data_IF_147983649829
#
_entry.id   IF_147983649829
#
_cell.length_a   1.000
_cell.length_b   1.000
_cell.length_c   1.000
_cell.angle_alpha   90.00
_cell.angle_beta   90.00
_cell.angle_gamma   90.00
#
_symmetry.space_group_name_H-M   'P 1'
#
loop_
_entity.id
_entity.type
_entity.pdbx_description
1 polymer ?
#
# COMPACT_ATOMS: atom_id res chain seq x y z
N UNK A 1 -26.53 -13.49 49.16
CA UNK A 1 -27.03 -14.71 47.46
C UNK A 1 -26.33 -13.23 46.22
N UNK A 2 -25.43 -13.36 45.61
CA UNK A 2 -24.67 -12.57 44.72
C UNK A 2 -24.61 -13.24 43.59
N UNK A 3 -25.51 -13.21 42.35
CA UNK A 3 -25.74 -13.42 41.05
C UNK A 3 -24.85 -12.97 40.35
N UNK A 4 -23.20 -13.86 40.30
CA UNK A 4 -22.36 -13.30 39.28
C UNK A 4 -23.11 -13.36 37.73
N UNK A 5 -23.29 -11.50 37.34
CA UNK A 5 -23.80 -12.01 35.60
C UNK A 5 -22.42 -12.35 34.97
N UNK A 6 -22.46 -13.61 34.79
CA UNK A 6 -21.03 -13.68 33.50
C UNK A 6 -21.35 -13.05 31.99
N UNK A 7 -20.66 -11.98 31.83
CA UNK A 7 -20.58 -11.82 30.21
C UNK A 7 -19.91 -12.83 29.66
N UNK A 8 -21.00 -13.81 29.35
CA UNK A 8 -21.03 -14.61 27.76
C UNK A 8 -20.31 -13.68 26.61
N UNK A 9 -19.20 -13.19 26.60
CA UNK A 9 -18.70 -12.76 25.47
C UNK A 9 -19.01 -13.75 24.44
N UNK A 10 -19.65 -13.92 23.49
CA UNK A 10 -19.95 -15.72 22.40
C UNK A 10 -18.70 -15.91 21.68
N UNK A 11 -18.44 -17.03 21.26
CA UNK A 11 -17.79 -17.64 20.35
C UNK A 11 -17.66 -16.64 19.08
N UNK A 12 -18.88 -16.26 18.75
CA UNK A 12 -18.65 -14.94 17.26
C UNK A 12 -17.43 -14.14 17.18
N UNK A 13 -17.41 -13.41 17.99
CA UNK A 13 -17.07 -11.86 18.78
C UNK A 13 -15.35 -12.22 18.27
N UNK A 14 -14.94 -13.54 18.65
CA UNK A 14 -13.26 -13.86 18.45
C UNK A 14 -12.93 -14.19 17.15
N UNK A 15 -14.32 -14.94 16.69
CA UNK A 15 -14.03 -14.91 15.24
C UNK A 15 -14.37 -14.15 13.85
N UNK A 16 -14.87 -13.55 14.38
CA UNK A 16 -15.08 -12.15 13.35
C UNK A 16 -13.70 -11.30 13.69
N UNK A 17 -13.47 -10.89 14.71
CA UNK A 17 -11.98 -10.71 15.13
C UNK A 17 -11.11 -10.93 13.89
N UNK A 18 -10.72 -11.60 14.45
CA UNK A 18 -9.54 -12.74 13.82
C UNK A 18 -9.60 -12.91 12.41
N UNK A 19 -11.07 -12.78 11.83
CA UNK A 19 -10.97 -13.09 10.39
C UNK A 19 -10.75 -11.48 9.61
N UNK A 20 -11.59 -10.88 9.99
CA UNK A 20 -10.81 -9.10 9.74
C UNK A 20 -9.55 -8.94 10.45
N UNK A 21 -8.22 -9.47 11.11
CA UNK A 21 -7.10 -9.40 11.13
C UNK A 21 -6.78 -10.30 9.86
N UNK A 22 -6.96 -11.06 9.44
CA UNK A 22 -6.60 -11.67 8.56
C UNK A 22 -6.62 -11.12 7.04
N UNK A 23 -8.54 -10.44 7.02
CA UNK A 23 -8.79 -9.92 5.79
C UNK A 23 -7.53 -8.91 5.13
N UNK A 24 -7.49 -7.74 6.21
CA UNK A 24 -6.52 -6.92 6.41
C UNK A 24 -5.47 -7.14 5.68
N UNK A 25 -4.43 -8.65 6.22
CA UNK A 25 -3.63 -9.05 6.28
C UNK A 25 -3.45 -9.42 4.28
N UNK A 26 -4.07 -9.91 4.23
CA UNK A 26 -4.46 -10.26 2.68
C UNK A 26 -4.49 -9.18 1.73
N UNK A 27 -5.22 -8.26 1.80
CA UNK A 27 -5.31 -7.09 1.37
C UNK A 27 -4.33 -5.65 1.06
N UNK A 28 -3.53 -6.21 2.25
CA UNK A 28 -2.20 -5.32 2.42
C UNK A 28 -1.18 -5.99 1.86
N UNK A 29 -1.09 -7.25 1.29
CA UNK A 29 -0.30 -8.41 0.77
C UNK A 29 -0.02 -8.12 -1.06
N UNK A 30 -1.93 -8.17 -0.90
CA UNK A 30 -1.87 -8.06 -2.65
C UNK A 30 -1.54 -6.50 -2.87
N UNK A 31 -2.13 -5.49 -2.04
CA UNK A 31 -1.65 -4.26 -2.42
C UNK A 31 0.13 -3.85 -2.59
N UNK A 32 0.53 -4.77 -1.56
CA UNK A 32 2.11 -4.59 -2.12
C UNK A 32 2.97 -5.48 -2.84
N UNK A 33 1.99 -6.47 -3.31
CA UNK A 33 2.71 -6.72 -4.85
C UNK A 33 2.22 -6.09 -5.59
N UNK A 34 0.98 -5.72 -6.14
CA UNK A 34 0.68 -4.60 -7.53
C UNK A 34 1.60 -3.81 -7.11
N UNK A 35 2.24 -3.00 -6.08
CA UNK A 35 2.75 -1.79 -5.99
C UNK A 35 4.22 -2.12 -6.35
N UNK A 36 4.46 -3.02 -6.20
CA UNK A 36 6.11 -4.29 -6.39
C UNK A 36 5.87 -4.15 -7.87
N UNK A 37 5.19 -4.70 -8.62
CA UNK A 37 5.04 -4.61 -9.88
C UNK A 37 5.18 -2.90 -10.90
N UNK A 38 4.15 -1.79 -10.02
CA UNK A 38 4.19 -0.67 -10.54
C UNK A 38 5.81 0.17 -10.56
N UNK A 39 5.77 -0.24 -8.61
CA UNK A 39 7.19 0.35 -9.16
C UNK A 39 8.45 0.23 -9.61
N UNK A 40 8.56 -1.33 -10.15
CA UNK A 40 9.51 -1.32 -10.65
C UNK A 40 9.36 -1.16 -12.42
N UNK A 41 7.61 -0.92 -12.86
CA UNK A 41 7.76 -0.34 -14.08
C UNK A 41 8.31 0.55 -13.83
N UNK A 42 7.90 1.86 -12.50
CA UNK A 42 8.27 3.05 -12.29
C UNK A 42 9.58 3.48 -12.70
N UNK A 43 10.67 2.56 -12.09
CA UNK A 43 11.70 2.35 -11.98
C UNK A 43 12.37 2.65 -13.26
N UNK A 44 11.82 1.78 -13.82
CA UNK A 44 12.15 1.44 -15.82
C UNK A 44 11.77 3.21 -16.26
N UNK A 45 10.87 3.56 -16.04
CA UNK A 45 10.77 4.84 -16.82
C UNK A 45 11.99 6.07 -15.95
N UNK A 46 12.36 5.89 -14.98
CA UNK A 46 13.52 6.98 -14.25
C UNK A 46 14.91 6.84 -15.13
N UNK A 47 15.14 5.79 -15.72
CA UNK A 47 16.14 5.55 -16.49
C UNK A 47 16.29 5.87 -17.16
N UNK A 48 15.41 6.15 -18.53
CA UNK A 48 15.21 7.00 -19.08
C UNK A 48 13.98 8.43 -19.89
N UNK A 49 14.12 8.98 -18.36
CA UNK A 49 13.26 9.94 -18.07
C UNK A 49 12.91 11.15 -19.20
N UNK A 50 13.79 11.55 -19.47
CA UNK A 50 13.66 12.44 -20.35
C UNK A 50 13.11 12.36 -22.14
N UNK A 51 12.38 10.80 -22.24
CA UNK A 51 12.05 10.35 -23.57
C UNK A 51 10.84 9.51 -22.83
N UNK A 52 10.82 9.40 -21.29
CA UNK A 52 9.56 8.35 -21.15
C UNK A 52 8.80 9.39 -19.81
N UNK A 53 8.93 10.88 -20.45
CA UNK A 53 8.56 11.61 -19.16
C UNK A 53 6.88 11.09 -18.92
N UNK A 54 5.91 10.97 -20.25
CA UNK A 54 4.58 10.86 -20.11
C UNK A 54 4.19 9.63 -19.09
N UNK A 55 5.09 8.36 -19.61
CA UNK A 55 4.79 7.07 -18.87
C UNK A 55 5.26 7.35 -17.34
N UNK A 56 6.20 8.21 -17.06
CA UNK A 56 6.60 8.47 -15.84
C UNK A 56 5.50 8.87 -14.81
N UNK A 57 4.96 10.22 -15.16
CA UNK A 57 4.14 10.77 -15.09
C UNK A 57 2.32 9.88 -14.69
N UNK A 58 2.26 9.19 -15.72
CA UNK A 58 0.93 8.11 -16.33
C UNK A 58 1.39 7.06 -14.88
N UNK A 59 2.34 6.17 -14.79
CA UNK A 59 2.77 5.33 -13.91
C UNK A 59 3.02 5.82 -11.95
N UNK A 60 3.46 7.44 -12.18
CA UNK A 60 3.37 7.86 -10.95
C UNK A 60 2.29 8.31 -10.32
N UNK A 61 0.91 8.79 -10.95
CA UNK A 61 -0.40 9.13 -10.93
C UNK A 61 -1.05 7.89 -10.41
N UNK A 62 -0.50 6.89 -11.32
CA UNK A 62 -1.36 5.33 -11.21
C UNK A 62 -1.03 4.91 -9.53
N UNK A 63 0.16 5.07 -8.99
CA UNK A 63 0.54 4.28 -8.02
C UNK A 63 -0.15 5.47 -6.94
N UNK A 64 -0.38 6.49 -6.94
CA UNK A 64 -0.84 7.12 -5.79
C UNK A 64 -1.70 6.87 -4.79
N UNK A 65 -3.41 6.67 -5.94
CA UNK A 65 -4.36 5.67 -4.63
C UNK A 65 -3.81 4.20 -3.93
N UNK A 66 -3.52 3.21 -4.76
CA UNK A 66 -2.30 1.95 -4.21
C UNK A 66 -1.65 2.32 -2.58
N UNK A 67 -1.51 3.10 -3.23
CA UNK A 67 -0.44 3.88 -1.72
C UNK A 67 -0.71 4.23 -1.01
N UNK A 68 -1.80 5.29 -1.49
CA UNK A 68 -2.94 5.50 -0.18
C UNK A 68 -3.63 4.34 0.50
N UNK A 69 -4.21 4.20 -0.40
CA UNK A 69 -4.83 2.34 0.39
C UNK A 69 -3.63 2.04 1.31
N UNK A 70 -2.72 1.37 1.11
CA UNK A 70 -1.38 0.74 1.84
C UNK A 70 -1.14 1.71 3.02
N UNK A 71 -1.03 2.51 2.95
CA UNK A 71 -0.71 3.40 3.71
C UNK A 71 -2.13 2.99 5.23
N UNK A 72 -3.18 3.58 4.34
CA UNK A 72 -3.86 3.16 5.45
C UNK A 72 -4.38 2.46 5.99
N UNK A 73 -4.30 0.49 5.32
CA UNK A 73 -4.70 -0.46 5.95
C UNK A 73 -2.94 -1.06 6.93
N UNK A 74 -1.97 0.11 7.00
CA UNK A 74 -1.38 -0.34 7.63
C UNK A 74 -1.03 0.09 8.84
N UNK A 75 -1.53 1.42 8.67
CA UNK A 75 -1.98 2.77 9.88
C UNK A 75 -3.36 1.93 10.51
N UNK A 76 -4.20 1.69 10.12
CA UNK A 76 -4.94 0.67 10.85
C UNK A 76 -4.30 0.06 12.04
N UNK A 77 -3.52 -1.20 10.97
CA UNK A 77 -2.88 -2.36 12.04
C UNK A 77 -2.12 -1.77 12.56
N UNK A 78 -1.50 -0.59 12.61
CA UNK A 78 -0.42 0.07 13.38
C UNK A 78 -1.38 0.36 14.90
N UNK A 79 -2.32 1.26 14.62
CA UNK A 79 -3.21 2.18 15.42
C UNK A 79 -4.35 1.07 16.26
N UNK A 80 -4.39 -0.72 15.81
CA UNK A 80 -5.01 -1.43 16.53
C UNK A 80 -4.00 -2.03 17.27
N UNK A 81 -2.68 -2.25 16.72
CA UNK A 81 -1.90 -2.98 17.76
C UNK A 81 -1.38 -2.19 18.85
N UNK A 82 -1.55 -0.83 19.06
CA UNK A 82 -1.15 0.23 20.06
C UNK A 82 -2.12 0.19 20.78
N UNK A 83 -3.29 0.40 20.37
CA UNK A 83 -4.82 0.26 20.98
C UNK A 83 -4.55 -0.83 21.92
N UNK A 84 -3.96 -1.65 21.57
CA UNK A 84 -4.14 -3.20 22.34
C UNK A 84 -5.37 -4.09 22.45
N UNK A 85 -5.40 -4.09 20.61
CA UNK A 85 -6.71 -5.14 20.16
C UNK A 85 -6.18 -6.33 20.44
N UNK A 86 -6.38 -7.58 20.92
CA UNK A 86 -6.17 -8.78 21.05
C UNK A 86 -6.00 -9.49 20.16
N UNK A 87 -6.68 -9.21 18.81
CA UNK A 87 -6.28 -9.70 17.89
C UNK A 87 -4.89 -9.37 17.25
N UNK A 88 -4.70 -8.05 16.71
CA UNK A 88 -3.68 -7.60 16.34
C UNK A 88 -2.20 -7.65 17.42
N UNK A 89 -2.45 -7.86 18.79
CA UNK A 89 -1.41 -8.25 19.43
C UNK A 89 -1.23 -9.53 19.86
N UNK A 90 -1.67 -10.38 19.26
CA UNK A 90 -1.39 -11.82 19.26
C UNK A 90 -0.73 -12.28 18.02
N UNK A 91 -0.16 -11.36 16.81
CA UNK A 91 0.26 -11.66 16.11
C UNK A 91 2.27 -11.09 16.55
N UNK A 92 2.29 -10.37 17.59
CA UNK A 92 3.46 -9.91 17.58
C UNK A 92 3.75 -8.48 16.92
N UNK A 93 4.80 -7.80 17.94
CA UNK A 93 5.60 -6.75 16.85
C UNK A 93 6.41 -7.36 15.55
N UNK A 94 6.66 -6.49 14.44
CA UNK A 94 7.59 -6.95 13.78
C UNK A 94 8.63 -6.69 14.36
N UNK A 95 9.96 -7.39 13.46
CA UNK A 95 11.20 -6.77 13.81
C UNK A 95 11.58 -5.30 13.71
N UNK A 96 12.56 -5.45 14.71
CA UNK A 96 12.68 -3.84 14.88
C UNK A 96 13.09 -2.95 13.89
N UNK A 97 13.84 -3.23 12.91
CA UNK A 97 14.25 -2.66 11.55
C UNK A 97 12.96 -2.20 10.76
N UNK A 98 11.87 -3.28 10.65
CA UNK A 98 10.92 -3.55 9.98
C UNK A 98 9.69 -1.91 10.83
N UNK A 99 9.66 -1.94 12.05
CA UNK A 99 9.11 -0.99 12.86
C UNK A 99 10.20 -0.18 12.85
N UNK A 100 10.59 0.25 12.79
CA UNK A 100 11.49 1.90 12.39
C UNK A 100 11.25 2.32 10.66
N UNK A 101 11.36 1.43 10.27
CA UNK A 101 11.86 1.31 8.66
C UNK A 101 9.83 1.95 7.98
N UNK A 102 8.97 1.35 8.43
CA UNK A 102 7.48 1.29 8.62
C UNK A 102 7.30 3.00 8.45
N UNK A 103 6.96 4.03 9.77
CA UNK A 103 6.96 5.34 9.79
C UNK A 103 7.73 6.05 8.13
N UNK A 104 9.26 5.34 8.02
CA UNK A 104 10.06 6.54 7.46
C UNK A 104 9.80 6.05 5.74
N UNK A 105 9.30 4.64 5.71
CA UNK A 105 9.09 4.98 4.45
C UNK A 105 8.03 5.47 3.98
N UNK A 106 6.23 5.85 4.64
CA UNK A 106 5.49 6.11 5.28
C UNK A 106 5.47 7.88 4.74
N UNK A 107 6.21 8.40 5.40
CA UNK A 107 7.00 9.63 5.49
C UNK A 107 7.35 9.86 4.12
N UNK A 108 8.60 9.50 3.54
CA UNK A 108 9.33 9.35 2.19
C UNK A 108 8.45 9.20 0.84
N UNK A 109 7.38 8.09 0.91
CA UNK A 109 6.64 7.99 -0.08
C UNK A 109 5.55 9.02 -0.07
N UNK A 110 5.50 9.43 0.53
CA UNK A 110 4.23 10.79 0.92
C UNK A 110 4.99 11.97 0.29
N UNK A 111 6.22 11.96 0.47
CA UNK A 111 7.15 13.21 0.35
C UNK A 111 7.32 12.78 -1.32
N UNK A 112 7.83 12.01 -1.82
CA UNK A 112 7.88 12.04 -3.03
C UNK A 112 6.82 11.99 -3.94
N UNK A 113 5.83 11.50 -3.72
CA UNK A 113 4.40 11.48 -4.58
C UNK A 113 3.87 12.79 -4.59
N UNK A 114 3.56 13.72 -3.33
CA UNK A 114 3.39 14.92 -3.15
C UNK A 114 4.32 15.90 -3.82
N UNK A 115 5.62 15.73 -4.05
CA UNK A 115 6.89 16.63 -4.93
C UNK A 115 6.66 16.60 -5.89
N UNK A 116 6.34 15.42 -6.25
CA UNK A 116 5.61 15.13 -8.37
C UNK A 116 5.09 15.75 -8.58
N UNK A 117 3.34 15.92 -7.72
CA UNK A 117 2.37 16.34 -8.01
C UNK A 117 2.51 17.85 -7.91
N UNK A 118 3.32 18.37 -7.32
CA UNK A 118 3.20 19.75 -6.90
C UNK A 118 3.88 20.09 -8.13
N UNK A 119 5.25 19.11 -8.99
CA UNK A 119 6.28 19.66 -9.31
C UNK A 119 5.37 19.75 -11.16
N UNK A 120 4.88 18.80 -11.13
CA UNK A 120 3.47 18.42 -12.74
C UNK A 120 2.71 19.46 -12.51
N UNK A 121 2.03 20.15 -11.85
CA UNK A 121 0.80 20.75 -11.13
C UNK A 121 1.24 22.49 -11.86
N UNK A 122 2.95 22.97 -11.19
CA UNK A 122 3.09 24.15 -11.34
C UNK A 122 3.96 24.14 -12.20
N UNK A 123 3.95 23.04 -12.96
CA UNK A 123 5.05 23.67 -14.78
C UNK A 123 6.72 23.07 -14.15
N UNK A 124 7.18 23.36 -15.53
CA UNK A 124 8.90 23.17 -15.46
C UNK A 124 9.60 24.19 -15.38
N UNK A 125 8.93 25.59 -15.40
CA UNK A 125 9.77 26.68 -14.67
C UNK A 125 9.85 26.61 -12.90
N UNK A 126 9.68 25.53 -12.40
CA UNK A 126 9.40 26.12 -10.75
C UNK A 126 10.73 24.89 -10.46
N UNK A 127 11.33 25.04 -10.77
CA UNK A 127 12.97 24.15 -10.65
C UNK A 127 12.84 23.18 -9.22
N UNK A 128 12.84 24.47 -8.25
CA UNK A 128 12.45 23.77 -6.82
C UNK A 128 11.64 22.68 -6.87
N UNK A 129 10.76 22.84 -7.17
CA UNK A 129 9.62 21.50 -6.65
C UNK A 129 10.61 20.34 -7.85
N UNK A 130 11.33 20.30 -8.95
CA UNK A 130 11.57 18.99 -9.10
C UNK A 130 12.95 18.88 -8.69
N UNK A 131 13.72 19.48 -8.02
CA UNK A 131 14.89 19.38 -7.32
C UNK A 131 14.35 18.78 -6.03
N UNK A 132 13.56 19.00 -4.74
CA UNK A 132 12.22 18.71 -4.12
C UNK A 132 12.50 17.26 -4.35
N UNK A 133 11.77 17.07 -5.55
CA UNK A 133 11.25 15.80 -6.01
C UNK A 133 11.95 14.66 -5.99
N UNK A 134 13.13 15.40 -6.80
CA UNK A 134 14.57 14.30 -7.06
C UNK A 134 14.92 14.35 -5.31
N UNK A 135 15.41 14.84 -4.64
CA UNK A 135 15.61 14.81 -3.52
C UNK A 135 15.02 14.10 -2.49
N UNK A 136 13.54 13.83 -2.64
CA UNK A 136 12.82 13.15 -1.50
C UNK A 136 12.85 11.83 -2.22
N UNK A 137 12.79 11.57 -3.96
CA UNK A 137 13.46 9.93 -4.60
C UNK A 137 14.52 9.31 -3.35
N UNK A 138 16.07 10.00 -3.58
CA UNK A 138 16.72 9.66 -3.42
C UNK A 138 16.71 9.28 -1.52
N UNK A 139 15.97 10.06 -0.72
CA UNK A 139 15.68 9.29 0.57
C UNK A 139 14.93 7.96 0.29
N UNK A 140 13.53 8.40 -0.53
CA UNK A 140 13.10 6.86 -0.37
C UNK A 140 13.18 5.82 -1.24
N UNK A 141 14.31 5.97 -2.29
CA UNK A 141 14.54 4.84 -2.37
C UNK A 141 15.45 3.44 -1.71
N UNK A 142 16.38 3.80 -0.74
CA UNK A 142 17.19 3.41 -0.04
C UNK A 142 15.93 2.35 1.33
N UNK A 143 15.51 3.56 1.73
CA UNK A 143 14.17 3.01 2.56
C UNK A 143 13.36 2.05 1.75
N UNK A 144 12.62 2.22 1.00
CA UNK A 144 11.99 1.47 0.21
C UNK A 144 12.38 0.04 -0.24
N UNK A 145 14.07 0.14 -0.45
CA UNK A 145 14.71 -1.03 -1.00
C UNK A 145 14.76 -1.68 0.52
N UNK A 146 15.00 -1.79 1.46
CA UNK A 146 14.91 -2.20 2.73
C UNK A 146 14.02 -2.88 3.84
N UNK A 147 12.64 -1.74 2.68
CA UNK A 147 11.62 -2.19 3.06
C UNK A 147 10.53 -3.55 2.53
N UNK A 148 11.39 -3.82 0.80
CA UNK A 148 11.01 -4.54 0.27
C UNK A 148 11.34 -5.90 0.19
N UNK A 149 12.59 -5.52 0.73
CA UNK A 149 13.51 -7.12 1.16
C UNK A 149 13.11 -8.22 1.99
N UNK A 150 12.72 -6.93 3.30
CA UNK A 150 12.04 -7.41 4.31
C UNK A 150 10.98 -8.00 4.13
N UNK A 151 10.11 -7.72 3.05
CA UNK A 151 8.65 -8.32 3.10
C UNK A 151 8.46 -9.35 1.85
N UNK A 152 9.83 -9.24 1.38
CA UNK A 152 9.58 -9.97 -0.03
C UNK A 152 9.36 -11.98 -0.24
N UNK A 153 9.63 -12.11 1.01
CA UNK A 153 9.04 -13.66 0.85
C UNK A 153 7.63 -13.53 1.66
N UNK A 154 7.45 -13.02 2.35
CA UNK A 154 5.79 -13.09 2.85
C UNK A 154 5.06 -12.56 1.92
N UNK A 155 5.61 -11.87 1.36
CA UNK A 155 3.95 -10.93 0.34
C UNK A 155 3.35 -11.87 -0.78
N UNK A 156 4.16 -12.41 -1.63
CA UNK A 156 3.69 -13.97 -2.51
C UNK A 156 2.82 -14.47 -1.58
N UNK A 157 2.62 -15.14 -0.54
CA UNK A 157 1.92 -16.26 0.03
C UNK A 157 1.02 -15.22 0.64
N UNK A 158 1.22 -13.65 0.60
CA UNK A 158 -0.12 -13.43 1.32
C UNK A 158 -1.09 -12.20 -0.20
N UNK A 159 -0.36 -12.25 -1.28
CA UNK A 159 -0.99 -11.75 -2.58
C UNK A 159 -1.45 -12.99 -2.77
N UNK A 160 -1.31 -14.45 -3.05
CA UNK A 160 -2.20 -15.63 -3.61
C UNK A 160 -2.58 -16.31 -2.35
N UNK A 161 -2.73 -16.18 -1.38
CA UNK A 161 -3.71 -16.82 0.07
C UNK A 161 -5.29 -17.10 -1.04
N UNK A 162 -5.84 -15.70 -1.16
CA UNK A 162 -6.78 -15.74 -1.66
C UNK A 162 -7.55 -16.94 -2.95
N UNK A 163 -6.33 -17.04 -3.82
CA UNK A 163 -6.55 -17.73 -4.92
C UNK A 163 -5.82 -19.65 -4.88
N UNK A 164 -5.11 -19.32 -3.97
CA UNK A 164 -4.25 -20.95 -3.38
C UNK A 164 -5.73 -21.80 -2.62
N UNK A 165 -6.24 -21.01 -2.06
CA UNK A 165 -7.39 -21.66 -0.97
C UNK A 165 -8.92 -21.79 -1.68
N UNK A 166 -9.14 -21.07 -3.23
CA UNK A 166 -10.28 -21.93 -3.99
C UNK A 166 -9.65 -22.81 -4.92
N UNK A 167 -7.89 -23.32 -5.30
CA UNK A 167 -7.94 -24.44 -5.76
C UNK A 167 -7.61 -25.71 -4.69
N UNK A 168 -7.44 -25.50 -3.12
CA UNK A 168 -7.23 -26.83 -2.63
C UNK A 168 -8.42 -26.94 -1.99
N UNK A 169 -9.40 -26.46 -1.60
CA UNK A 169 -10.83 -27.07 -0.68
C UNK A 169 -11.65 -27.04 -1.44
N UNK A 170 -12.21 -26.55 -2.86
CA UNK A 170 -13.38 -26.54 -3.53
C UNK A 170 -14.66 -25.64 -2.45
N UNK A 171 -14.05 -25.36 -1.44
CA UNK A 171 -15.43 -24.16 -0.61
C UNK A 171 -14.91 -22.81 -1.28
N UNK A 172 -16.27 -22.65 -1.17
CA UNK A 172 -16.47 -21.37 -1.97
C UNK A 172 -15.09 -19.76 -1.44
N UNK A 173 -15.49 -18.87 -2.14
CA UNK A 173 -14.72 -17.29 -1.86
C UNK A 173 -14.44 -17.24 -0.14
N UNK A 174 -13.30 -17.39 0.12
CA UNK A 174 -12.81 -16.92 1.65
C UNK A 174 -13.59 -15.45 1.92
N UNK A 175 -13.71 -15.61 2.79
CA UNK A 175 -14.41 -14.74 3.66
C UNK A 175 -13.94 -13.23 3.38
N UNK A 176 -15.01 -12.58 1.96
CA UNK A 176 -14.42 -11.37 1.73
C UNK A 176 -13.29 -11.30 0.75
N UNK A 177 -12.83 -12.20 0.47
CA UNK A 177 -12.35 -12.28 -1.38
C UNK A 177 -12.58 -11.30 -2.44
N UNK A 178 -13.60 -11.50 -2.31
CA UNK A 178 -14.36 -10.76 -3.59
C UNK A 178 -14.70 -8.92 -3.30
N UNK A 179 -14.79 -9.10 -1.82
CA UNK A 179 -14.60 -7.35 -1.33
C UNK A 179 -13.15 -6.53 -1.66
N UNK A 180 -12.16 -7.61 -1.18
CA UNK A 180 -10.62 -7.07 -1.30
C UNK A 180 -10.20 -7.18 -3.00
N UNK A 181 -10.46 -7.85 -3.65
CA UNK A 181 -10.83 -7.74 -4.98
C UNK A 181 -11.39 -6.74 -5.68
N UNK A 182 -12.68 -6.23 -5.44
CA UNK A 182 -13.36 -5.43 -5.88
C UNK A 182 -12.62 -3.74 -5.37
N UNK A 183 -12.15 -4.03 -3.79
CA UNK A 183 -11.63 -2.44 -3.17
C UNK A 183 -10.37 -2.29 -3.86
N UNK A 184 -9.41 -3.37 -4.35
CA UNK A 184 -8.18 -3.30 -5.25
C UNK A 184 -8.28 -2.90 -6.51
N UNK A 185 -9.40 -3.70 -7.66
CA UNK A 185 -9.74 -3.29 -8.86
C UNK A 185 -10.48 -1.72 -8.71
N UNK A 186 -11.19 -0.73 -7.78
CA UNK A 186 -11.61 0.37 -7.56
C UNK A 186 -10.30 1.05 -7.35
N UNK A 187 -9.46 0.72 -6.34
CA UNK A 187 -7.83 1.09 -6.76
C UNK A 187 -7.18 2.03 -8.02
N UNK A 188 -6.93 1.17 -8.33
CA UNK A 188 -6.09 0.69 -9.56
C UNK A 188 -7.14 2.07 -10.92
N UNK A 189 -8.52 1.41 -10.84
CA UNK A 189 -9.39 2.14 -11.52
C UNK A 189 -9.49 3.85 -11.27
N UNK A 190 -9.43 3.81 -10.29
CA UNK A 190 -8.92 5.59 -9.72
C UNK A 190 -7.80 5.93 -9.79
N UNK A 191 -6.54 5.03 -10.00
CA UNK A 191 -5.21 5.10 -9.94
C UNK A 191 -5.00 5.65 -11.79
N UNK A 192 -6.00 5.02 -12.63
CA UNK A 192 -5.95 4.97 -14.10
C UNK A 192 -6.55 6.26 -14.56
N UNK A 193 -7.69 7.11 -13.78
CA UNK A 193 -8.51 7.97 -14.11
C UNK A 193 -7.32 8.76 -13.30
N UNK A 194 -6.75 9.00 -12.87
CA UNK A 194 -5.74 10.39 -12.21
C UNK A 194 -4.65 9.98 -12.89
N UNK A 195 -4.03 8.96 -13.79
CA UNK A 195 -3.17 9.12 -14.65
C UNK A 195 -3.19 9.63 -16.13
N UNK A 196 -4.51 9.28 -16.30
CA UNK A 196 -5.02 9.93 -17.72
C UNK A 196 -5.48 11.67 -17.60
N UNK A 197 -6.23 11.75 -16.46
CA UNK A 197 -6.67 13.26 -16.37
C UNK A 197 -5.22 14.30 -15.96
N UNK A 198 -4.00 13.48 -15.86
CA UNK A 198 -2.54 14.43 -15.55
C UNK A 198 -2.02 14.17 -16.53
N UNK A 199 -1.68 13.67 -18.06
CA UNK A 199 -1.55 13.21 -18.88
C UNK A 199 -1.29 15.02 -19.96
N UNK A 200 -2.63 15.39 -19.61
CA UNK A 200 -3.09 16.82 -20.20
C UNK A 200 -1.91 17.83 -19.50
N UNK A 201 -1.42 17.68 -18.38
CA UNK A 201 -0.21 18.36 -17.50
C UNK A 201 1.02 18.70 -18.27
N UNK A 202 1.81 17.17 -18.86
CA UNK A 202 2.59 16.87 -19.48
C UNK A 202 3.11 17.43 -20.43
N UNK A 203 2.18 18.11 -21.43
CA UNK A 203 2.67 18.47 -22.42
C UNK A 203 3.91 19.89 -22.70
N UNK A 204 3.74 20.54 -21.52
CA UNK A 204 4.89 21.53 -20.90
C UNK A 204 6.18 21.08 -20.54
N UNK A 205 6.18 20.17 -20.61
CA UNK A 205 7.20 19.17 -19.79
C UNK A 205 8.35 18.48 -21.43
N UNK A 206 7.69 18.59 -22.78
CA UNK A 206 8.61 18.47 -24.05
C UNK A 206 8.75 19.28 -24.69
#
# INVERSE_FOLDING_TARGET
>A
MKTEVGSERGPSAGADGAAGVVGNARLTGTLGAVLFVLLAIEGVTILRVHRLVSAHVFVGMLVVPPVALKIGTTTYRFARYYLGDPGYGRRGAPPLLLRLAGPLVVVTSTAVLATGIAALAAGPGTHWLLEAHKASFILWFPLMTVHVLGHVIETPALALADWTRRARHGDGPARGAAVRAVVTLVTLSLGVVLAVLSLGWVGAWH
#
